data_IF_154090485798
#
_entry.id   IF_154090485798
#
_cell.length_a   1.000
_cell.length_b   1.000
_cell.length_c   1.000
_cell.angle_alpha   90.00
_cell.angle_beta   90.00
_cell.angle_gamma   90.00
#
_symmetry.space_group_name_H-M   'P 1'
#
loop_
_entity.id
_entity.type
_entity.pdbx_description
1 polymer ?
#
# COMPACT_ATOMS: atom_id res chain seq x y z
N UNK A 1 9.71 33.37 -2.25
CA UNK A 1 8.46 33.92 -0.92
C UNK A 1 8.53 34.11 -0.56
N UNK A 2 7.71 34.87 0.02
CA UNK A 2 7.88 35.82 1.21
C UNK A 2 7.33 34.84 2.46
N UNK A 3 7.58 35.01 3.75
CA UNK A 3 6.96 33.67 4.60
C UNK A 3 5.69 34.43 5.23
N UNK A 4 4.47 34.01 5.00
CA UNK A 4 3.21 34.77 5.50
C UNK A 4 3.34 33.80 6.62
N UNK A 5 3.37 35.23 7.79
CA UNK A 5 2.87 35.17 8.69
C UNK A 5 1.07 35.19 9.37
N UNK A 6 0.77 34.66 8.74
CA UNK A 6 -1.43 34.72 9.14
C UNK A 6 -1.63 33.90 9.91
N UNK A 7 -0.98 32.66 10.31
CA UNK A 7 -1.83 31.80 10.96
C UNK A 7 -0.76 31.33 12.47
N UNK A 8 0.36 31.83 12.53
CA UNK A 8 1.15 31.10 13.52
C UNK A 8 0.70 30.82 15.23
N UNK A 9 -0.05 31.76 15.18
CA UNK A 9 -1.03 32.06 16.67
C UNK A 9 -2.07 31.06 16.85
N UNK A 10 -2.42 30.08 15.60
CA UNK A 10 -3.60 29.46 15.62
C UNK A 10 -3.78 28.67 16.56
N UNK A 11 -4.50 28.06 17.90
CA UNK A 11 -3.95 27.60 18.99
C UNK A 11 -4.92 26.05 18.08
N UNK A 12 -5.50 26.02 17.59
CA UNK A 12 -6.52 24.75 17.30
C UNK A 12 -6.18 23.99 16.06
N UNK A 13 -4.82 24.42 14.97
CA UNK A 13 -4.40 24.26 13.66
C UNK A 13 -4.29 22.84 14.07
N UNK A 14 -4.73 22.05 13.96
CA UNK A 14 -4.30 20.49 13.59
C UNK A 14 -4.78 19.63 12.66
N UNK A 15 -5.19 20.25 11.62
CA UNK A 15 -5.44 19.64 10.23
C UNK A 15 -4.72 20.08 9.00
N UNK A 16 -3.97 20.29 8.11
CA UNK A 16 -3.73 20.90 7.34
C UNK A 16 -3.47 20.15 6.01
N UNK A 17 -4.11 20.88 5.29
CA UNK A 17 -3.95 20.35 3.44
C UNK A 17 -3.79 21.72 2.48
N UNK A 18 -2.91 21.19 2.07
CA UNK A 18 -2.10 22.15 0.97
C UNK A 18 -2.47 21.35 -0.50
N UNK A 19 -2.86 22.38 -1.44
CA UNK A 19 -3.00 22.51 -2.89
C UNK A 19 -1.93 23.24 -3.65
N UNK A 20 -1.52 22.87 -4.76
CA UNK A 20 -0.62 23.71 -5.06
C UNK A 20 0.71 24.65 -4.59
N UNK A 21 0.75 24.00 -3.17
CA UNK A 21 2.03 23.85 -2.68
C UNK A 21 3.30 23.74 -2.96
N UNK A 22 4.07 24.30 -3.34
CA UNK A 22 5.90 23.45 -3.74
C UNK A 22 6.36 23.10 -2.32
N UNK A 23 6.40 24.03 -1.48
CA UNK A 23 7.39 24.08 -0.05
C UNK A 23 6.62 24.99 1.18
N UNK A 24 5.77 23.68 1.61
CA UNK A 24 4.72 24.73 3.08
C UNK A 24 5.97 25.21 3.79
N UNK A 25 6.83 24.74 4.63
CA UNK A 25 7.69 25.26 5.64
C UNK A 25 8.21 26.97 5.12
N UNK A 26 8.51 26.53 3.74
CA UNK A 26 8.91 28.06 3.59
C UNK A 26 7.87 29.19 3.37
N UNK A 27 6.86 28.60 2.36
CA UNK A 27 5.69 29.68 2.20
C UNK A 27 4.72 30.31 3.55
N UNK A 28 4.73 29.47 4.13
CA UNK A 28 3.53 30.27 5.36
C UNK A 28 4.29 29.45 6.94
N UNK A 29 3.83 30.24 7.78
CA UNK A 29 4.77 29.94 9.04
C UNK A 29 3.37 29.66 10.07
N UNK A 30 3.75 28.51 10.09
CA UNK A 30 2.52 27.73 10.80
C UNK A 30 2.85 27.13 12.61
N UNK A 31 1.82 27.22 13.51
CA UNK A 31 2.07 25.97 14.62
C UNK A 31 1.95 24.53 13.97
N UNK A 32 3.23 23.79 13.67
CA UNK A 32 3.42 22.89 12.83
C UNK A 32 3.61 21.69 13.59
N UNK A 33 3.78 22.02 15.06
CA UNK A 33 4.00 21.05 16.27
C UNK A 33 2.80 20.39 16.68
N UNK A 34 1.62 21.20 16.23
CA UNK A 34 0.19 21.25 16.94
C UNK A 34 -0.34 20.09 15.51
N UNK A 35 -0.30 20.38 14.30
CA UNK A 35 -0.59 19.63 13.48
C UNK A 35 -0.26 17.96 13.14
N UNK A 36 -1.69 17.19 12.99
CA UNK A 36 -2.13 15.84 13.38
C UNK A 36 -2.45 15.09 12.35
N UNK A 37 -3.17 15.90 11.76
CA UNK A 37 -3.14 15.71 9.93
C UNK A 37 -2.58 16.60 8.94
N UNK A 38 -1.88 15.50 7.71
CA UNK A 38 -1.46 16.39 6.90
C UNK A 38 -1.88 15.68 5.88
N UNK A 39 -2.59 16.78 4.77
CA UNK A 39 -2.32 16.36 3.08
C UNK A 39 -1.94 16.68 2.29
N UNK A 40 -1.35 17.07 1.20
CA UNK A 40 -0.86 17.36 -0.01
C UNK A 40 -1.37 16.92 -1.13
N UNK A 41 -2.11 17.94 -2.20
CA UNK A 41 -2.85 17.53 -3.40
C UNK A 41 -2.06 18.40 -4.21
N UNK A 42 -2.39 18.26 -5.94
CA UNK A 42 -1.53 19.24 -6.99
C UNK A 42 -2.58 18.98 -7.75
N UNK A 43 -3.30 20.25 -8.45
CA UNK A 43 -3.81 20.34 -9.74
C UNK A 43 -2.52 20.29 -10.80
N UNK A 44 -3.16 18.67 -12.08
CA UNK A 44 -2.23 19.21 -13.33
C UNK A 44 -2.42 20.60 -14.21
N UNK A 45 -1.36 21.10 -13.46
CA UNK A 45 -0.72 22.57 -14.39
C UNK A 45 -0.22 22.03 -15.29
N UNK A 46 0.02 22.19 -16.91
CA UNK A 46 1.28 21.87 -17.88
C UNK A 46 2.06 23.00 -18.05
N UNK A 47 2.04 23.96 -17.36
CA UNK A 47 3.18 25.59 -17.34
C UNK A 47 3.54 25.77 -16.05
N UNK A 48 2.78 25.45 -14.83
CA UNK A 48 3.16 25.77 -13.50
C UNK A 48 3.79 24.67 -13.01
N UNK A 49 5.28 24.47 -12.50
CA UNK A 49 6.07 23.51 -11.16
C UNK A 49 5.81 23.92 -9.71
N UNK A 50 4.41 23.91 -9.24
CA UNK A 50 3.88 23.89 -8.09
C UNK A 50 4.04 22.40 -7.47
N UNK A 51 4.77 21.53 -7.69
CA UNK A 51 4.71 20.36 -7.12
C UNK A 51 5.53 19.80 -5.77
N UNK A 52 5.35 20.02 -4.70
CA UNK A 52 6.61 19.29 -4.12
C UNK A 52 7.54 18.45 -4.50
N UNK A 53 8.79 18.54 -4.16
CA UNK A 53 9.79 17.36 -4.52
C UNK A 53 9.60 16.53 -3.19
N UNK A 54 10.45 15.48 -3.38
CA UNK A 54 10.50 14.34 -2.27
C UNK A 54 10.90 14.91 -0.83
N UNK A 55 12.11 16.08 -1.25
CA UNK A 55 12.56 16.49 -0.34
C UNK A 55 12.09 17.89 0.27
N UNK A 56 10.95 18.63 -0.40
CA UNK A 56 10.28 19.16 0.20
C UNK A 56 9.36 18.84 0.73
N UNK A 57 8.78 17.12 0.91
CA UNK A 57 7.81 16.80 1.50
C UNK A 57 8.41 15.84 3.04
N UNK A 58 9.54 16.12 2.92
CA UNK A 58 10.31 15.51 4.25
C UNK A 58 10.67 16.51 5.00
N UNK A 59 10.93 17.80 4.47
CA UNK A 59 11.28 18.80 5.21
C UNK A 59 10.14 19.19 5.94
N UNK A 60 8.56 19.54 5.49
CA UNK A 60 7.48 19.13 6.05
C UNK A 60 7.13 18.21 7.43
N UNK A 61 7.45 16.86 6.88
CA UNK A 61 7.09 15.73 7.43
C UNK A 61 8.56 15.95 8.93
N UNK A 62 9.63 16.58 8.93
CA UNK A 62 10.09 16.83 9.87
C UNK A 62 9.73 17.72 10.88
N UNK A 63 8.79 18.70 10.93
CA UNK A 63 8.39 20.20 11.54
C UNK A 63 6.94 19.64 12.03
N UNK A 64 6.26 18.75 10.98
CA UNK A 64 4.93 18.00 12.32
C UNK A 64 5.36 17.09 12.87
N UNK A 65 6.01 17.09 13.91
CA UNK A 65 6.50 16.12 14.77
C UNK A 65 5.14 15.71 15.42
N UNK A 66 3.93 15.87 15.10
CA UNK A 66 2.95 15.27 16.41
C UNK A 66 1.67 14.61 15.20
N UNK A 67 2.82 14.43 13.77
CA UNK A 67 1.40 14.07 12.61
C UNK A 67 1.51 12.59 13.42
N UNK A 68 -0.51 12.00 12.97
CA UNK A 68 -1.32 10.98 13.15
C UNK A 68 -1.15 10.11 11.99
N UNK A 69 -1.80 11.20 10.70
CA UNK A 69 -2.05 10.66 9.47
C UNK A 69 -1.58 11.37 8.58
N UNK A 70 -1.18 10.92 7.14
CA UNK A 70 -0.58 11.72 6.17
C UNK A 70 -1.08 10.87 4.92
N UNK A 71 -1.45 12.09 3.88
CA UNK A 71 -1.81 11.56 2.70
C UNK A 71 -0.87 12.66 1.59
N UNK A 72 -0.22 11.70 1.35
CA UNK A 72 0.53 12.55 0.02
C UNK A 72 0.69 12.09 -1.39
N UNK A 73 0.77 13.08 -2.09
CA UNK A 73 0.51 12.83 -3.61
C UNK A 73 2.30 13.27 -3.68
N UNK A 74 2.96 12.26 -4.35
CA UNK A 74 4.32 12.56 -4.61
C UNK A 74 4.63 12.52 -6.38
N UNK A 75 5.14 13.17 -6.80
CA UNK A 75 5.35 13.43 -8.53
C UNK A 75 6.60 13.38 -9.05
N UNK A 76 7.45 14.17 -8.08
CA UNK A 76 8.77 14.82 -8.35
C UNK A 76 10.11 13.78 -7.53
N UNK A 77 10.99 13.57 -7.82
CA UNK A 77 12.06 13.04 -6.87
C UNK A 77 12.65 13.82 -6.92
N UNK A 78 13.67 13.98 -5.54
CA UNK A 78 14.70 14.87 -5.57
C UNK A 78 16.00 14.66 -6.03
N UNK A 79 16.92 15.09 -6.83
CA UNK A 79 17.81 14.53 -7.48
C UNK A 79 18.56 14.28 -6.29
N UNK A 80 18.78 15.03 -5.54
CA UNK A 80 19.77 14.98 -4.47
C UNK A 80 19.25 15.29 -2.74
N UNK A 81 19.06 14.01 -2.29
CA UNK A 81 18.41 14.86 -1.02
C UNK A 81 19.80 15.77 0.02
N UNK A 82 19.26 16.43 0.83
CA UNK A 82 20.53 17.03 1.59
C UNK A 82 21.00 16.05 2.76
N UNK A 83 22.27 16.16 3.04
CA UNK A 83 22.59 14.88 4.32
C UNK A 83 21.70 15.03 5.18
N UNK A 84 20.93 15.91 5.53
CA UNK A 84 20.38 15.79 7.10
C UNK A 84 18.56 14.95 6.69
N UNK A 85 18.56 14.84 4.77
CA UNK A 85 17.15 13.83 5.09
C UNK A 85 17.89 12.55 4.28
N UNK A 86 19.15 12.42 4.39
CA UNK A 86 19.56 10.66 4.16
C UNK A 86 19.71 10.34 5.65
N UNK A 87 19.28 10.95 6.42
CA UNK A 87 19.21 9.95 7.90
C UNK A 87 17.42 9.55 7.77
N UNK A 88 17.10 8.26 7.92
CA UNK A 88 15.88 8.23 7.90
C UNK A 88 15.00 8.75 8.69
N UNK A 89 13.86 9.67 8.44
CA UNK A 89 13.68 10.42 9.72
C UNK A 89 12.54 9.77 10.47
N UNK A 90 12.13 9.68 12.04
CA UNK A 90 11.52 8.82 12.50
C UNK A 90 10.11 9.99 12.38
N UNK A 91 8.53 9.68 12.48
CA UNK A 91 6.99 9.65 12.00
C UNK A 91 6.72 8.96 13.83
N UNK A 92 7.06 8.97 14.81
CA UNK A 92 7.04 8.39 15.92
C UNK A 92 5.45 8.37 16.11
N UNK A 93 4.84 9.28 15.99
CA UNK A 93 3.19 9.41 15.98
C UNK A 93 2.12 8.42 14.98
N UNK A 94 3.21 8.70 13.69
CA UNK A 94 1.74 8.42 12.71
C UNK A 94 1.41 6.85 12.63
N UNK A 95 -0.10 7.10 12.20
CA UNK A 95 -0.41 5.44 12.24
C UNK A 95 -1.04 5.32 11.18
N UNK A 96 -1.37 6.19 10.22
CA UNK A 96 -1.84 5.95 8.93
C UNK A 96 -0.95 6.35 7.99
N UNK A 97 -0.72 6.52 6.80
CA UNK A 97 0.12 6.83 5.71
C UNK A 97 -0.60 6.57 4.31
N UNK A 98 -1.18 7.44 3.49
CA UNK A 98 -1.15 7.09 1.82
C UNK A 98 -0.28 7.88 1.30
N UNK A 99 0.27 7.23 0.52
CA UNK A 99 1.04 7.57 -1.13
C UNK A 99 0.32 7.19 -2.06
N UNK A 100 0.53 8.35 -2.89
CA UNK A 100 0.04 8.17 -4.05
C UNK A 100 0.95 8.74 -5.24
N UNK A 101 1.12 7.94 -6.16
CA UNK A 101 2.28 8.48 -7.14
C UNK A 101 1.49 9.37 -8.53
N UNK A 102 1.97 10.18 -8.87
CA UNK A 102 2.03 10.49 -10.20
C UNK A 102 3.35 10.70 -11.06
N UNK A 103 3.91 9.79 -11.31
CA UNK A 103 5.59 9.55 -11.89
C UNK A 103 5.63 9.98 -12.67
N UNK A 104 5.85 11.05 -13.44
CA UNK A 104 6.48 11.26 -14.55
C UNK A 104 7.84 11.10 -15.00
N UNK A 105 8.40 10.21 -13.63
CA UNK A 105 9.77 9.78 -14.03
C UNK A 105 10.14 8.15 -14.10
N UNK A 106 9.49 7.36 -14.25
CA UNK A 106 9.42 6.38 -14.82
C UNK A 106 10.61 6.16 -15.84
N UNK A 107 12.05 4.90 -15.50
CA UNK A 107 11.34 3.99 -14.48
C UNK A 107 11.62 4.35 -12.80
N UNK A 108 12.01 5.50 -12.58
CA UNK A 108 12.40 5.51 -11.31
C UNK A 108 11.42 5.89 -10.10
N UNK A 109 11.29 4.88 -9.28
CA UNK A 109 10.17 5.19 -8.36
C UNK A 109 10.16 6.53 -7.44
N UNK A 110 9.46 7.02 -7.42
CA UNK A 110 9.43 8.53 -6.44
C UNK A 110 8.84 7.98 -5.18
N UNK A 111 8.03 7.24 -5.23
CA UNK A 111 8.03 6.51 -3.28
C UNK A 111 9.01 5.89 -2.82
N UNK A 112 9.84 5.12 -3.67
CA UNK A 112 10.68 4.63 -3.07
C UNK A 112 11.72 5.35 -2.05
N UNK A 113 12.00 6.67 -2.63
CA UNK A 113 13.14 7.78 -2.05
C UNK A 113 12.22 8.26 -0.71
N UNK A 114 10.92 8.29 -0.66
CA UNK A 114 10.37 8.87 0.33
C UNK A 114 10.07 8.04 1.35
N UNK A 115 9.46 6.48 1.16
CA UNK A 115 9.83 5.74 1.61
C UNK A 115 11.00 5.22 2.34
N UNK A 116 12.53 5.06 1.68
CA UNK A 116 13.47 4.85 2.12
C UNK A 116 14.04 5.75 4.10
N UNK A 117 13.51 6.98 3.36
CA UNK A 117 13.71 8.24 4.25
C UNK A 117 12.94 8.18 5.15
N UNK A 118 12.04 6.99 5.59
CA UNK A 118 11.05 7.26 6.76
C UNK A 118 11.58 5.78 7.92
N UNK A 119 10.68 6.38 9.11
CA UNK A 119 10.76 5.40 10.34
C UNK A 119 9.55 5.62 10.73
N UNK A 120 8.64 4.87 11.14
CA UNK A 120 7.01 4.82 11.14
C UNK A 120 6.58 3.60 12.59
N UNK A 121 7.13 3.70 13.21
CA UNK A 121 7.40 2.34 14.18
C UNK A 121 6.12 2.15 15.04
N UNK A 122 4.49 3.04 14.54
CA UNK A 122 3.52 2.78 14.63
C UNK A 122 2.18 2.85 13.82
N UNK A 123 2.94 2.73 12.91
CA UNK A 123 2.15 2.78 11.48
C UNK A 123 1.05 1.33 11.04
N UNK A 124 0.15 1.73 11.62
CA UNK A 124 -1.55 0.71 11.53
C UNK A 124 -2.11 0.36 10.18
N UNK A 125 -2.17 1.39 9.19
CA UNK A 125 -2.39 1.32 8.19
C UNK A 125 -1.65 2.08 7.01
N UNK A 126 -1.25 1.29 6.15
CA UNK A 126 -0.57 1.17 4.69
C UNK A 126 -0.96 1.38 3.78
N UNK A 127 -1.59 2.35 2.88
CA UNK A 127 -1.97 2.26 1.84
C UNK A 127 -0.95 2.97 0.51
N UNK A 128 -0.35 2.60 -0.31
CA UNK A 128 0.49 3.56 -2.10
C UNK A 128 -0.47 2.90 -3.32
N UNK A 129 -0.58 4.13 -3.82
CA UNK A 129 -1.26 3.73 -4.92
C UNK A 129 -0.08 4.47 -5.62
N UNK A 130 0.77 3.43 -6.78
CA UNK A 130 1.13 3.89 -7.82
C UNK A 130 0.60 4.05 -9.56
N UNK A 131 0.95 5.35 -10.59
CA UNK A 131 0.64 5.75 -11.22
C UNK A 131 0.35 4.59 -12.40
N UNK A 132 -0.60 4.65 -12.69
CA UNK A 132 -1.12 4.60 -14.08
C UNK A 132 -1.05 5.37 -14.89
N UNK A 133 0.05 4.83 -16.07
CA UNK A 133 0.33 6.16 -17.18
C UNK A 133 -0.70 5.99 -18.07
N UNK A 134 -0.28 6.67 -19.06
CA UNK A 134 -1.18 6.55 -20.37
C UNK A 134 -1.20 5.13 -21.03
N UNK A 135 -0.04 4.28 -20.98
CA UNK A 135 0.29 3.41 -21.45
C UNK A 135 0.22 2.06 -20.76
N UNK A 136 -0.59 2.87 -19.27
CA UNK A 136 -1.44 1.35 -18.33
C UNK A 136 -0.07 0.23 -17.95
N UNK A 137 1.47 1.09 -18.03
CA UNK A 137 2.67 0.41 -17.50
C UNK A 137 2.47 0.43 -15.40
N UNK A 138 2.43 -0.51 -15.19
CA UNK A 138 2.73 -0.89 -13.88
C UNK A 138 4.18 -0.43 -13.37
N UNK A 139 3.83 0.47 -11.57
CA UNK A 139 4.90 0.76 -11.15
C UNK A 139 6.12 -0.30 -11.15
N UNK A 140 7.51 0.09 -11.35
CA UNK A 140 8.49 -1.08 -11.24
C UNK A 140 8.69 -1.51 -9.61
N UNK A 141 9.41 -2.80 -9.22
CA UNK A 141 9.34 -3.45 -8.21
C UNK A 141 9.80 -2.84 -7.18
N UNK A 142 10.55 -1.51 -7.48
CA UNK A 142 11.34 -0.66 -6.68
C UNK A 142 10.41 -0.05 -5.65
N UNK A 143 9.35 0.27 -5.81
CA UNK A 143 8.59 0.88 -4.53
C UNK A 143 8.35 -0.20 -3.73
N UNK A 144 7.89 -1.38 -4.47
CA UNK A 144 7.46 -2.83 -2.99
C UNK A 144 8.47 -2.75 -2.29
N UNK A 145 9.68 -3.05 -3.07
CA UNK A 145 10.85 -3.29 -1.81
C UNK A 145 10.95 -1.99 -0.99
N UNK A 146 10.70 -0.91 -1.37
CA UNK A 146 10.79 0.34 -0.14
C UNK A 146 10.12 0.21 0.81
N UNK A 147 8.65 -0.53 0.30
CA UNK A 147 8.11 -0.89 1.11
C UNK A 147 7.97 -1.94 2.42
N UNK A 148 8.79 -2.85 1.83
CA UNK A 148 9.62 -4.01 2.36
C UNK A 148 10.56 -3.39 3.70
N UNK A 149 11.03 -2.14 2.49
CA UNK A 149 12.76 -2.04 3.78
C UNK A 149 11.50 -1.05 4.78
N UNK A 150 10.68 0.15 4.75
CA UNK A 150 9.97 0.76 5.76
C UNK A 150 9.77 -0.31 6.61
N UNK A 151 9.23 -1.02 6.13
CA UNK A 151 8.17 -2.12 7.55
C UNK A 151 9.57 -2.66 8.59
N UNK A 152 10.64 -3.68 7.19
CA UNK A 152 11.53 -4.14 8.50
C UNK A 152 12.22 -3.12 9.11
N UNK A 153 12.88 -1.47 8.53
CA UNK A 153 13.14 -0.73 9.41
C UNK A 153 12.06 -0.24 10.67
N UNK A 154 11.16 -0.19 10.06
CA UNK A 154 10.02 0.30 11.51
C UNK A 154 9.80 -0.46 12.43
N UNK A 155 9.45 -1.64 11.94
CA UNK A 155 8.52 -2.96 13.08
C UNK A 155 7.12 -2.94 13.22
N UNK A 156 6.75 -1.37 12.31
CA UNK A 156 5.48 -1.35 12.80
C UNK A 156 4.14 -2.24 12.77
N UNK A 157 3.28 -2.26 13.39
CA UNK A 157 2.20 -2.88 13.89
C UNK A 157 1.19 -2.96 12.52
N UNK A 158 1.40 -3.10 11.50
CA UNK A 158 0.36 -3.04 10.11
C UNK A 158 -0.72 -4.06 10.02
N UNK A 159 -2.21 -3.15 10.46
CA UNK A 159 -3.39 -3.85 10.57
C UNK A 159 -3.70 -3.88 9.34
N UNK A 160 -3.62 -2.79 8.72
CA UNK A 160 -4.41 -3.07 7.07
C UNK A 160 -3.04 -2.96 5.94
N UNK A 161 -2.63 -3.43 4.59
CA UNK A 161 -2.07 -2.95 3.40
C UNK A 161 -2.78 -3.30 2.42
N UNK A 162 -2.63 -1.39 1.76
CA UNK A 162 -3.01 -1.47 0.28
C UNK A 162 -1.84 -1.26 -0.45
N UNK A 163 -2.04 -2.18 -1.79
CA UNK A 163 -0.50 -1.53 -2.71
C UNK A 163 -1.73 -1.53 -4.19
N UNK A 164 -1.45 -0.81 -4.98
CA UNK A 164 -2.08 -0.59 -6.18
C UNK A 164 -1.46 -0.60 -7.40
N UNK A 165 -1.31 -1.17 -8.32
CA UNK A 165 -0.78 -0.61 -9.53
C UNK A 165 0.74 -0.83 -9.61
N UNK A 166 0.85 -1.83 -9.35
CA UNK A 166 2.61 -2.41 -9.37
C UNK A 166 3.09 -3.72 -9.48
N UNK A 167 4.07 -3.92 -9.84
CA UNK A 167 4.68 -5.17 -9.83
C UNK A 167 5.51 -5.21 -8.46
N UNK A 168 5.15 -6.81 -7.97
CA UNK A 168 5.86 -7.13 -6.67
C UNK A 168 6.57 -8.25 -7.33
N UNK A 169 8.07 -8.65 -6.57
CA UNK A 169 8.63 -9.81 -6.64
C UNK A 169 8.06 -10.85 -5.55
N UNK A 170 8.34 -12.20 -5.71
CA UNK A 170 7.27 -12.95 -4.36
C UNK A 170 8.09 -13.30 -3.51
N UNK A 171 9.42 -12.56 -3.51
CA UNK A 171 10.37 -12.67 -1.95
C UNK A 171 9.96 -11.50 -1.57
N UNK A 172 9.81 -10.74 -2.17
CA UNK A 172 9.26 -8.91 -1.28
C UNK A 172 8.36 -9.39 -0.43
N UNK A 173 7.30 -9.61 -1.37
CA UNK A 173 5.72 -10.07 -0.70
C UNK A 173 5.81 -10.99 0.62
N UNK A 174 6.03 -12.15 0.03
CA UNK A 174 6.62 -13.26 1.82
C UNK A 174 7.31 -12.84 2.45
N UNK A 175 7.94 -12.02 2.36
CA UNK A 175 8.87 -11.40 3.66
C UNK A 175 7.49 -9.95 4.22
N UNK A 176 7.43 -9.55 3.28
CA UNK A 176 6.81 -8.33 3.97
C UNK A 176 5.65 -9.50 4.73
N UNK A 177 5.07 -10.65 4.35
CA UNK A 177 4.00 -10.92 5.22
C UNK A 177 4.51 -11.82 6.26
N UNK A 178 5.56 -12.42 6.00
CA UNK A 178 6.48 -12.89 7.74
C UNK A 178 6.85 -11.32 8.50
N UNK A 179 7.07 -10.61 8.09
CA UNK A 179 7.43 -9.00 8.82
C UNK A 179 6.38 -8.91 9.26
N UNK A 180 5.18 -8.94 9.00
CA UNK A 180 3.86 -8.49 9.62
C UNK A 180 2.82 -9.36 10.01
N UNK A 181 2.98 -10.39 10.21
CA UNK A 181 2.73 -12.23 10.64
C UNK A 181 1.26 -11.55 11.63
N UNK A 182 1.72 -11.65 12.56
CA UNK A 182 0.83 -11.30 14.12
C UNK A 182 -0.07 -10.31 14.01
N UNK A 183 -0.30 -8.84 13.02
CA UNK A 183 -0.56 -7.98 13.01
C UNK A 183 -1.70 -7.67 11.91
N UNK A 184 -1.22 -8.29 10.64
CA UNK A 184 -2.05 -7.84 10.17
C UNK A 184 -3.21 -8.66 9.55
N UNK A 185 -4.36 -7.72 9.50
CA UNK A 185 -5.67 -8.57 9.11
C UNK A 185 -6.28 -7.99 8.36
N UNK A 186 -5.68 -7.34 6.72
CA UNK A 186 -6.38 -6.79 5.41
C UNK A 186 -5.36 -6.43 4.49
N UNK A 187 -5.75 -7.03 3.45
CA UNK A 187 -4.61 -7.15 2.81
C UNK A 187 -5.31 -7.03 1.20
N UNK A 188 -4.97 -6.00 0.69
CA UNK A 188 -5.36 -5.39 -0.76
C UNK A 188 -4.36 -4.86 -1.97
N UNK A 189 -4.57 -6.28 -2.49
CA UNK A 189 -3.48 -6.06 -3.79
C UNK A 189 -3.88 -5.65 -5.28
N UNK A 190 -4.05 -4.93 -5.72
CA UNK A 190 -4.80 -4.20 -6.91
C UNK A 190 -4.36 -4.03 -8.07
N UNK A 191 -4.58 -4.34 -8.77
CA UNK A 191 -4.08 -4.47 -10.43
C UNK A 191 -2.72 -4.82 -10.27
N UNK A 192 -1.84 -5.54 -9.55
CA UNK A 192 -1.07 -5.87 -9.38
C UNK A 192 -0.17 -6.83 -10.73
N UNK A 193 1.32 -6.89 -10.52
CA UNK A 193 1.88 -7.56 -11.68
C UNK A 193 2.12 -9.46 -11.46
N UNK A 194 2.17 -9.89 -12.49
CA UNK A 194 1.75 -10.88 -12.86
C UNK A 194 2.57 -12.33 -11.69
N UNK A 195 3.81 -11.70 -11.26
CA UNK A 195 4.69 -12.42 -10.06
C UNK A 195 3.60 -12.32 -9.03
N UNK A 196 3.11 -11.36 -8.86
CA UNK A 196 2.40 -11.11 -7.22
C UNK A 196 0.94 -12.41 -6.95
N UNK A 197 0.60 -12.85 -7.91
CA UNK A 197 -0.47 -13.89 -7.51
C UNK A 197 -0.07 -15.45 -8.11
N UNK A 198 1.06 -16.24 -7.79
CA UNK A 198 1.35 -17.21 -8.14
C UNK A 198 1.35 -18.23 -6.98
N UNK A 199 1.30 -19.86 -7.00
CA UNK A 199 1.22 -20.48 -6.43
C UNK A 199 2.25 -20.55 -5.07
N UNK A 200 3.59 -20.08 -5.58
CA UNK A 200 4.28 -19.68 -4.67
C UNK A 200 4.33 -18.61 -2.95
N UNK A 201 2.87 -17.65 -3.52
CA UNK A 201 2.40 -17.17 -2.93
C UNK A 201 1.54 -17.34 -1.88
N UNK A 202 0.08 -18.18 -2.45
CA UNK A 202 -0.60 -19.28 -2.15
C UNK A 202 -0.31 -20.38 -1.63
N UNK A 203 1.00 -21.25 -1.37
CA UNK A 203 1.42 -22.22 -0.52
C UNK A 203 1.56 -21.82 0.67
N UNK A 204 2.34 -20.59 0.72
CA UNK A 204 2.59 -20.59 2.27
C UNK A 204 1.69 -20.48 3.07
N UNK A 205 0.47 -19.43 2.20
CA UNK A 205 -0.98 -19.32 3.34
C UNK A 205 -1.62 -20.58 3.65
N UNK A 206 -1.55 -21.42 3.08
CA UNK A 206 -2.31 -23.15 3.46
C UNK A 206 -1.88 -22.99 5.07
N UNK A 207 -2.90 -23.31 5.22
CA UNK A 207 -2.76 -23.86 6.86
C UNK A 207 -2.10 -25.72 6.82
N UNK A 208 -0.72 -25.56 6.44
CA UNK A 208 -0.17 -27.43 6.80
C UNK A 208 -0.13 -27.64 7.99
N UNK A 209 0.59 -26.62 9.05
CA UNK A 209 1.50 -27.00 10.38
C UNK A 209 0.46 -25.82 11.43
N UNK A 210 -0.26 -26.41 12.38
CA UNK A 210 -0.88 -25.41 13.37
C UNK A 210 0.32 -24.53 13.71
N UNK A 211 1.69 -25.01 13.87
CA UNK A 211 2.19 -24.32 14.74
C UNK A 211 3.27 -23.17 13.84
N UNK A 212 3.39 -22.75 12.82
CA UNK A 212 3.43 -21.95 11.57
C UNK A 212 3.04 -21.88 10.44
N UNK A 213 1.98 -21.21 11.33
CA UNK A 213 0.53 -19.90 10.48
C UNK A 213 0.86 -19.23 10.21
N UNK A 214 1.48 -18.71 8.37
CA UNK A 214 1.57 -17.11 7.92
C UNK A 214 0.35 -16.44 8.45
N UNK A 215 0.35 -14.99 8.49
CA UNK A 215 -1.05 -14.20 8.91
C UNK A 215 -2.17 -14.83 9.31
N UNK A 216 -1.84 -14.84 10.96
CA UNK A 216 -2.98 -16.06 11.46
C UNK A 216 -3.74 -14.89 11.53
N UNK A 217 -3.89 -13.84 11.91
CA UNK A 217 -5.49 -12.31 12.14
C UNK A 217 -5.95 -12.23 10.18
N UNK A 218 -5.49 -12.51 9.24
CA UNK A 218 -6.37 -12.39 8.13
C UNK A 218 -7.82 -12.54 8.02
N UNK A 219 -8.13 -11.72 8.23
CA UNK A 219 -9.59 -11.63 7.70
C UNK A 219 -10.74 -11.32 6.50
N UNK A 220 -9.73 -10.46 5.93
CA UNK A 220 -9.74 -9.98 4.36
C UNK A 220 -8.75 -10.31 3.56
N UNK A 221 -8.95 -10.60 2.28
CA UNK A 221 -8.24 -10.50 0.88
C UNK A 221 -8.93 -10.08 -0.19
N UNK A 222 -8.04 -9.26 -0.15
CA UNK A 222 -8.82 -8.48 -2.12
C UNK A 222 -7.43 -8.45 -2.90
N UNK A 223 -7.53 -9.38 -3.96
CA UNK A 223 -6.71 -9.46 -4.78
C UNK A 223 -6.91 -9.23 -6.44
N UNK A 224 -6.26 -8.33 -6.76
CA UNK A 224 -6.87 -7.97 -8.72
C UNK A 224 -5.52 -8.19 -9.09
N UNK A 225 -5.24 -8.42 -10.58
CA UNK A 225 -4.25 -8.46 -11.31
C UNK A 225 -4.58 -9.91 -12.34
N UNK A 226 -3.07 -9.93 -13.22
CA UNK A 226 -3.06 -11.49 -13.51
C UNK A 226 -2.71 -12.50 -12.60
N UNK A 227 -3.51 -13.31 -12.20
CA UNK A 227 -3.61 -14.41 -11.69
C UNK A 227 -3.24 -15.74 -12.39
N UNK A 228 -2.02 -15.66 -11.63
CA UNK A 228 -1.40 -17.39 -12.09
C UNK A 228 -0.88 -18.24 -11.83
N UNK A 229 -1.94 -18.81 -9.83
CA UNK A 229 -2.32 -19.49 -9.54
C UNK A 229 -2.87 -20.43 -9.84
N UNK A 230 -3.02 -21.96 -9.48
CA UNK A 230 -3.93 -22.89 -9.66
C UNK A 230 -5.27 -22.55 -8.54
N UNK A 231 -6.57 -22.88 -9.72
CA UNK A 231 -7.55 -22.63 -8.72
C UNK A 231 -7.76 -23.57 -7.77
N UNK A 232 -7.69 -24.98 -8.22
CA UNK A 232 -7.75 -25.76 -6.63
C UNK A 232 -7.12 -25.30 -5.22
N UNK A 233 -5.61 -24.98 -5.74
CA UNK A 233 -5.19 -24.02 -5.01
C UNK A 233 -5.53 -23.03 -3.93
N UNK A 234 -5.67 -22.14 -4.43
CA UNK A 234 -6.62 -21.31 -4.23
C UNK A 234 -8.05 -21.59 -2.99
N UNK A 235 -8.51 -22.70 -3.72
CA UNK A 235 -9.88 -23.43 -3.09
C UNK A 235 -8.92 -24.09 -1.37
N UNK A 236 -7.98 -24.60 -1.29
CA UNK A 236 -7.75 -25.54 -0.39
C UNK A 236 -7.16 -24.33 0.81
N UNK A 237 -6.50 -23.13 0.07
CA UNK A 237 -6.12 -22.28 1.11
C UNK A 237 -7.01 -21.32 1.75
N UNK A 238 -8.15 -21.12 0.94
CA UNK A 238 -9.43 -20.47 1.65
C UNK A 238 -9.93 -21.72 2.56
N UNK A 239 -10.35 -23.20 2.72
CA UNK A 239 -10.63 -23.62 3.23
C UNK A 239 -9.67 -24.21 4.16
N UNK A 240 -8.71 -24.68 3.91
CA UNK A 240 -7.56 -24.50 5.18
C UNK A 240 -7.67 -22.93 6.30
N UNK A 241 -8.16 -21.80 5.77
CA UNK A 241 -8.08 -21.01 6.90
C UNK A 241 -9.67 -20.48 7.34
N UNK A 242 -10.84 -21.34 6.63
CA UNK A 242 -11.65 -21.60 7.06
C UNK A 242 -12.18 -21.99 8.31
N UNK A 243 -11.73 -22.89 7.99
CA UNK A 243 -11.89 -24.55 9.23
C UNK A 243 -10.83 -24.45 10.45
N UNK A 244 -9.77 -23.59 10.02
CA UNK A 244 -8.81 -23.64 11.40
C UNK A 244 -9.55 -23.37 12.43
N UNK A 245 -9.11 -24.04 13.32
CA UNK A 245 -10.02 -23.51 14.88
C UNK A 245 -9.24 -22.65 15.98
N UNK A 246 -7.37 -22.69 15.35
CA UNK A 246 -6.62 -22.44 16.86
C UNK A 246 -6.93 -20.62 17.42
N UNK A 247 -6.71 -20.82 19.17
CA UNK A 247 -7.00 -19.82 19.71
C UNK A 247 -6.82 -18.17 19.09
N UNK A 248 -5.82 -18.18 18.27
CA UNK A 248 -5.34 -16.97 18.07
C UNK A 248 -5.66 -16.39 16.90
N UNK A 249 -6.33 -17.85 15.66
CA UNK A 249 -6.96 -17.28 15.12
C UNK A 249 -7.81 -16.79 14.19
N UNK A 250 -8.04 -16.23 13.23
CA UNK A 250 -9.59 -15.13 12.80
C UNK A 250 -9.30 -16.03 11.55
N UNK A 251 -10.89 -16.38 11.00
CA UNK A 251 -11.59 -17.10 9.96
C UNK A 251 -10.91 -16.32 8.93
N UNK A 252 -10.81 -16.25 7.26
CA UNK A 252 -10.97 -15.55 6.76
C UNK A 252 -12.33 -15.44 5.89
N UNK A 253 -12.69 -13.97 6.81
CA UNK A 253 -14.34 -13.84 6.09
C UNK A 253 -14.70 -12.86 4.80
N UNK A 254 -14.01 -11.77 4.25
CA UNK A 254 -14.10 -11.21 2.87
C UNK A 254 -13.32 -11.56 2.33
N UNK A 255 -13.40 -12.23 0.78
CA UNK A 255 -12.31 -12.15 -0.50
C UNK A 255 -13.30 -11.43 -1.33
N UNK A 256 -11.68 -11.04 -1.86
CA UNK A 256 -12.78 -10.32 -3.37
C UNK A 256 -11.08 -10.38 -4.19
N UNK A 257 -12.17 -11.45 -5.30
CA UNK A 257 -10.79 -11.28 -6.14
C UNK A 257 -11.49 -10.74 -7.55
N UNK A 258 -10.32 -10.00 -8.77
CA UNK A 258 -10.42 -9.31 -10.18
C UNK A 258 -9.32 -10.15 -10.85
N UNK A 259 -9.83 -10.72 -11.66
CA UNK A 259 -8.93 -11.22 -12.72
C UNK A 259 -8.54 -10.07 -13.91
N UNK A 260 -7.38 -9.57 -13.78
CA UNK A 260 -7.01 -9.01 -15.05
C UNK A 260 -6.58 -9.85 -16.53
N UNK A 261 -7.31 -10.35 -17.40
CA UNK A 261 -6.97 -11.11 -18.30
C UNK A 261 -5.25 -10.28 -19.07
N UNK A 262 -4.12 -11.21 -18.93
CA UNK A 262 -3.03 -10.64 -19.99
C UNK A 262 -3.38 -10.27 -21.49
N UNK A 263 -2.59 -10.03 -22.06
CA UNK A 263 -2.60 -10.01 -23.82
C UNK A 263 -2.63 -10.72 -24.31
N UNK A 264 -1.91 -12.23 -23.52
CA UNK A 264 -2.08 -13.45 -24.52
C UNK A 264 -2.97 -14.25 -23.81
N UNK A 265 -3.91 -14.44 -23.25
CA UNK A 265 -4.69 -15.44 -22.58
C UNK A 265 -5.71 -15.24 -23.59
N UNK A 266 -6.06 -16.98 -23.73
CA UNK A 266 -7.35 -17.35 -23.67
C UNK A 266 -8.77 -17.13 -23.26
N UNK A 267 -9.44 -15.92 -24.17
CA UNK A 267 -11.06 -15.99 -23.74
C UNK A 267 -11.85 -17.38 -23.21
N UNK A 268 -11.77 -17.19 -22.01
CA UNK A 268 -12.28 -18.45 -21.37
C UNK A 268 -12.25 -19.16 -20.42
N UNK A 269 -10.51 -18.62 -19.64
CA UNK A 269 -10.19 -19.22 -18.70
C UNK A 269 -10.44 -18.63 -17.47
N UNK A 270 -11.02 -17.45 -17.69
CA UNK A 270 -11.18 -16.46 -16.24
C UNK A 270 -12.62 -17.35 -15.90
N UNK A 271 -13.54 -17.39 -16.95
CA UNK A 271 -15.10 -17.58 -16.43
C UNK A 271 -14.62 -19.03 -15.80
N UNK A 272 -14.41 -20.34 -16.30
CA UNK A 272 -13.94 -21.59 -16.08
C UNK A 272 -13.20 -21.27 -14.35
N UNK A 273 -12.31 -20.59 -14.41
CA UNK A 273 -11.53 -20.00 -12.66
C UNK A 273 -13.10 -19.85 -12.01
N UNK A 274 -13.65 -18.53 -12.40
CA UNK A 274 -14.84 -18.15 -11.48
C UNK A 274 -15.31 -19.22 -11.16
N UNK A 275 -16.02 -19.51 -12.44
CA UNK A 275 -17.33 -20.50 -11.83
C UNK A 275 -16.86 -21.76 -10.99
N UNK A 276 -15.69 -22.25 -10.76
CA UNK A 276 -15.02 -23.73 -10.07
C UNK A 276 -14.64 -22.91 -8.67
N UNK A 277 -14.63 -21.94 -8.87
CA UNK A 277 -13.86 -21.13 -7.29
C UNK A 277 -15.15 -21.11 -6.59
N UNK A 278 -16.54 -20.56 -7.27
CA UNK A 278 -17.51 -19.90 -6.71
C UNK A 278 -18.36 -21.53 -6.08
N UNK A 279 -18.30 -22.48 -7.41
CA UNK A 279 -19.03 -23.63 -6.84
C UNK A 279 -18.56 -24.10 -5.52
N UNK A 280 -16.73 -24.10 -5.58
CA UNK A 280 -16.26 -24.97 -4.39
C UNK A 280 -16.50 -24.55 -3.51
N UNK A 281 -16.66 -23.12 -3.14
CA UNK A 281 -16.47 -22.59 -1.73
C UNK A 281 -18.17 -21.96 -1.33
N UNK A 282 -19.03 -22.40 -2.36
CA UNK A 282 -20.85 -22.01 -1.98
C UNK A 282 -21.04 -22.17 -0.38
N UNK A 283 -20.49 -23.15 -0.18
CA UNK A 283 -21.21 -24.32 1.18
C UNK A 283 -20.50 -23.01 2.07
N UNK A 284 -19.32 -22.25 2.39
CA UNK A 284 -18.81 -21.16 3.39
C UNK A 284 -19.82 -19.75 2.91
N UNK A 285 -19.89 -19.74 1.87
CA UNK A 285 -20.68 -18.19 1.55
C UNK A 285 -22.19 -18.45 2.56
N UNK A 286 -23.02 -20.00 2.69
CA UNK A 286 -24.21 -19.96 3.30
C UNK A 286 -23.69 -19.48 5.22
N UNK A 287 -22.38 -20.07 5.27
CA UNK A 287 -21.66 -19.47 6.37
C UNK A 287 -21.53 -18.41 7.12
N UNK A 288 -21.33 -17.58 5.98
CA UNK A 288 -21.04 -16.10 5.90
C UNK A 288 -19.77 -15.67 5.64
N UNK A 289 -19.24 -16.64 4.17
CA UNK A 289 -18.49 -15.84 3.67
C UNK A 289 -18.43 -14.90 2.62
N UNK A 290 -17.87 -13.70 2.60
CA UNK A 290 -18.20 -12.44 1.80
C UNK A 290 -16.77 -12.88 0.65
N UNK A 291 -17.48 -13.67 -0.53
CA UNK A 291 -17.42 -13.88 -1.93
C UNK A 291 -17.28 -13.12 -3.04
N UNK A 292 -16.28 -12.28 -3.48
CA UNK A 292 -16.83 -11.53 -4.69
C UNK A 292 -16.09 -11.63 -5.81
N UNK A 293 -16.43 -12.09 -7.28
CA UNK A 293 -15.20 -12.69 -7.85
C UNK A 293 -16.05 -11.59 -9.46
N UNK A 294 -14.48 -10.96 -9.97
CA UNK A 294 -14.84 -9.78 -11.17
C UNK A 294 -13.85 -10.61 -12.35
N UNK A 295 -13.78 -10.18 -13.55
CA UNK A 295 -13.12 -10.19 -14.37
C UNK A 295 -13.09 -8.95 -15.05
N UNK A 296 -11.82 -8.41 -15.79
CA UNK A 296 -11.73 -7.18 -16.36
C UNK A 296 -10.84 -7.58 -17.37
N UNK A 297 -11.47 -6.65 -18.52
CA UNK A 297 -10.34 -6.51 -19.63
C UNK A 297 -8.87 -5.64 -18.89
N UNK A 298 -7.72 -5.73 -19.99
CA UNK A 298 -6.57 -4.53 -19.54
C UNK A 298 -6.93 -3.69 -20.38
#
# INVERSE_FOLDING_TARGET
MSHLKLFGDTPLLNDLDTVDIQNIVSAIDLPYHQITRYSTYHIRHPRIFTRPRTGDILNALLKVKNLEECDLRCEVRTARLDKQLNIPQSCQKLRALTLNSWAYQFPHSVLAQLLDALVVPHLSNLKVHCYVDRERQRDTEETFRAIRGIISRSQSPLTTFHFTHGNIDETDLLHLFRSISSTLRGVRLLDVGPIALTDGILTPLLISNANNVLLPRLHTLHVSGEMQFDTNLFVEMVESRWTCELPSFQRLRTIKLCRVSGPNEEKGNGELGRTSILSKLEKYRTEGLKLSYCIASA
#
